data_IF_962090581821
#
_entry.id   IF_962090581821
#
_cell.length_a   1.000
_cell.length_b   1.000
_cell.length_c   1.000
_cell.angle_alpha   90.00
_cell.angle_beta   90.00
_cell.angle_gamma   90.00
#
_symmetry.space_group_name_H-M   'P 1'
#
loop_
_entity.id
_entity.type
_entity.pdbx_description
1 polymer ?
#
# COMPACT_ATOMS: atom_id res chain seq x y z
N UNK A 1 3.64 -16.24 16.57
CA UNK A 1 2.15 -15.94 15.95
C UNK A 1 1.88 -14.55 15.48
N UNK A 2 1.32 -14.04 14.95
CA UNK A 2 1.26 -12.50 14.73
C UNK A 2 -0.51 -12.77 14.59
N UNK A 3 -1.30 -11.15 15.67
CA UNK A 3 -2.30 -11.27 15.80
C UNK A 3 -2.62 -9.77 14.95
N UNK A 4 -3.69 -9.91 14.45
CA UNK A 4 -4.30 -8.49 14.19
C UNK A 4 -5.67 -8.12 14.65
N UNK A 5 -5.69 -6.97 15.45
CA UNK A 5 -7.05 -7.00 16.47
C UNK A 5 -7.72 -5.66 15.86
N UNK A 6 -8.70 -5.08 15.46
CA UNK A 6 -9.39 -3.82 15.35
C UNK A 6 -9.88 -3.43 16.45
N UNK A 7 -10.31 -1.93 16.85
CA UNK A 7 -11.26 -1.34 17.97
C UNK A 7 -11.83 -0.34 17.31
N UNK A 8 -13.28 0.38 17.94
CA UNK A 8 -13.93 1.08 17.48
C UNK A 8 -13.08 2.83 18.42
N UNK A 9 -13.38 3.79 18.10
CA UNK A 9 -12.91 4.83 18.96
C UNK A 9 -14.40 5.50 18.92
N UNK A 10 -15.45 5.51 20.23
CA UNK A 10 -16.73 6.21 20.41
C UNK A 10 -16.28 7.76 20.50
N UNK A 11 -16.80 8.47 19.78
CA UNK A 11 -16.56 9.59 20.40
C UNK A 11 -16.85 10.35 21.73
N UNK A 12 -17.91 10.24 22.19
CA UNK A 12 -18.63 10.39 23.81
C UNK A 12 -17.53 9.47 24.59
N UNK A 13 -16.53 9.28 24.35
CA UNK A 13 -15.13 8.92 25.39
C UNK A 13 -13.68 9.03 24.73
N UNK A 14 -13.53 9.79 23.84
CA UNK A 14 -12.74 9.71 22.70
C UNK A 14 -12.25 11.30 22.15
N UNK A 15 -13.40 12.30 22.75
CA UNK A 15 -12.90 13.73 22.08
C UNK A 15 -11.33 14.12 21.56
N UNK A 16 -11.10 14.34 23.21
CA UNK A 16 -9.34 14.52 22.83
C UNK A 16 -8.68 14.00 21.96
N UNK A 17 -8.50 12.63 21.69
CA UNK A 17 -8.26 11.57 20.73
C UNK A 17 -8.19 11.99 19.32
N UNK A 18 -9.68 11.77 19.50
CA UNK A 18 -10.09 11.97 18.05
C UNK A 18 -9.88 12.90 17.26
N UNK A 19 -10.06 14.65 18.05
CA UNK A 19 -9.56 15.87 17.81
C UNK A 19 -8.03 15.81 17.95
N UNK A 20 -6.89 15.14 18.38
CA UNK A 20 -5.67 14.85 18.02
C UNK A 20 -5.38 14.52 16.81
N UNK A 21 -6.26 13.40 16.44
CA UNK A 21 -6.12 12.26 15.30
C UNK A 21 -6.18 13.48 14.19
N UNK A 22 -7.70 14.30 14.64
CA UNK A 22 -7.97 15.18 13.11
C UNK A 22 -7.40 16.32 12.68
N UNK A 23 -6.57 16.82 13.95
CA UNK A 23 -5.53 18.10 13.73
C UNK A 23 -4.12 17.63 13.03
N UNK A 24 -3.74 16.28 13.38
CA UNK A 24 -2.38 15.84 12.86
C UNK A 24 -2.43 14.98 11.18
N UNK A 25 -3.30 14.87 11.07
CA UNK A 25 -3.71 13.75 9.77
C UNK A 25 -3.43 13.98 8.28
N UNK A 26 -3.67 15.45 8.27
CA UNK A 26 -3.10 15.66 7.21
C UNK A 26 -1.82 16.11 6.95
N UNK A 27 -1.23 16.77 7.97
CA UNK A 27 0.49 17.01 8.02
C UNK A 27 1.15 15.66 7.88
N UNK A 28 0.05 14.50 8.68
CA UNK A 28 1.30 13.38 8.44
C UNK A 28 1.58 12.77 7.12
N UNK A 29 0.15 12.85 6.42
CA UNK A 29 0.21 12.34 5.31
C UNK A 29 0.46 13.26 4.13
N UNK A 30 0.89 14.59 4.08
CA UNK A 30 1.50 15.25 3.36
C UNK A 30 2.97 14.81 3.65
N UNK A 31 3.28 15.01 4.96
CA UNK A 31 4.91 14.60 4.99
C UNK A 31 4.83 13.03 4.45
N UNK A 32 4.45 12.21 4.65
CA UNK A 32 4.21 10.86 4.28
C UNK A 32 4.50 10.99 2.46
N UNK A 33 3.69 11.61 1.52
CA UNK A 33 3.67 11.62 0.24
C UNK A 33 5.29 12.58 -0.08
N UNK A 34 5.79 13.05 0.38
CA UNK A 34 7.03 14.24 0.37
C UNK A 34 7.65 13.23 0.70
N UNK A 35 7.98 12.17 1.11
CA UNK A 35 9.22 11.09 1.85
C UNK A 35 8.98 10.57 0.85
N UNK A 36 7.91 10.01 0.15
CA UNK A 36 7.51 8.72 -0.50
C UNK A 36 8.33 9.73 -1.79
N UNK A 37 8.25 10.59 -2.68
CA UNK A 37 8.64 11.55 -3.61
C UNK A 37 10.25 11.44 -3.74
N UNK A 38 11.25 12.06 -2.42
CA UNK A 38 12.27 11.70 -2.25
C UNK A 38 12.81 10.22 -2.31
N UNK A 39 12.76 9.25 -1.49
CA UNK A 39 12.70 7.99 -1.90
C UNK A 39 12.57 7.40 -3.57
N UNK A 40 11.41 7.71 -4.19
CA UNK A 40 11.20 7.56 -5.63
C UNK A 40 11.98 7.87 -6.79
N UNK A 41 12.67 9.07 -6.18
CA UNK A 41 14.02 9.56 -6.86
C UNK A 41 15.43 9.19 -6.56
N UNK A 42 15.28 8.10 -5.70
CA UNK A 42 16.91 7.67 -5.19
C UNK A 42 17.38 8.74 -4.43
N UNK A 43 17.07 9.91 -3.84
CA UNK A 43 17.64 10.51 -3.04
C UNK A 43 18.00 9.85 -1.91
N UNK A 44 19.09 9.18 -1.91
CA UNK A 44 19.86 8.66 -0.52
C UNK A 44 19.96 9.89 0.20
N UNK A 45 19.26 10.20 1.35
CA UNK A 45 19.53 11.37 2.09
C UNK A 45 19.62 10.33 3.59
N UNK A 46 20.77 10.43 4.21
CA UNK A 46 21.11 9.76 5.41
C UNK A 46 20.37 10.58 6.41
N UNK A 47 20.69 12.00 6.42
CA UNK A 47 20.19 13.36 7.40
C UNK A 47 18.65 13.42 7.32
N UNK A 48 18.03 12.86 6.39
CA UNK A 48 16.25 12.61 6.12
C UNK A 48 15.64 13.17 7.13
N UNK A 49 15.81 12.03 8.58
CA UNK A 49 15.16 12.12 9.14
C UNK A 49 15.09 13.05 10.36
N UNK A 50 16.85 13.70 10.41
CA UNK A 50 16.65 14.83 11.22
C UNK A 50 16.54 16.70 10.31
N UNK A 51 16.01 16.43 9.33
CA UNK A 51 15.37 17.00 8.10
C UNK A 51 13.79 16.94 8.38
N UNK A 52 13.19 16.00 8.61
CA UNK A 52 11.85 15.77 9.12
C UNK A 52 11.60 16.66 10.67
N UNK A 53 12.47 16.07 11.32
CA UNK A 53 12.25 16.53 12.76
C UNK A 53 12.05 18.26 13.16
N UNK A 54 13.26 19.00 11.90
CA UNK A 54 13.03 20.28 12.31
C UNK A 54 12.43 20.78 11.54
N UNK A 55 12.05 20.56 10.36
CA UNK A 55 11.13 21.22 9.57
C UNK A 55 9.48 20.79 10.00
N UNK A 56 9.25 19.88 10.57
CA UNK A 56 7.69 19.46 10.75
C UNK A 56 7.45 19.72 12.66
N UNK A 57 8.65 19.76 12.98
CA UNK A 57 8.62 20.02 14.99
C UNK A 57 8.01 18.75 15.16
N UNK A 58 8.76 17.43 14.76
CA UNK A 58 8.56 15.93 14.83
C UNK A 58 9.87 15.51 15.89
N UNK A 59 8.40 14.46 16.22
CA UNK A 59 9.68 13.35 16.83
C UNK A 59 10.94 12.54 16.22
N UNK A 60 11.99 12.52 16.27
CA UNK A 60 12.64 11.40 15.91
C UNK A 60 11.76 9.60 15.32
N UNK A 61 11.03 9.41 16.15
CA UNK A 61 9.98 8.38 15.97
C UNK A 61 9.29 8.45 14.86
N UNK A 62 7.72 9.28 15.28
CA UNK A 62 7.29 10.01 14.15
C UNK A 62 7.97 9.88 12.73
N UNK A 63 9.52 10.80 12.67
CA UNK A 63 9.58 10.86 11.10
C UNK A 63 10.12 9.29 10.73
N UNK A 64 11.09 8.64 11.76
CA UNK A 64 11.03 7.43 11.60
C UNK A 64 10.07 6.33 11.08
N UNK A 65 8.53 6.40 11.61
CA UNK A 65 7.56 5.91 11.22
C UNK A 65 7.56 6.04 9.93
N UNK A 66 6.87 7.19 9.45
CA UNK A 66 6.70 7.91 8.15
C UNK A 66 7.58 7.73 7.23
N UNK A 67 9.12 7.35 7.67
CA UNK A 67 10.44 7.19 6.38
C UNK A 67 9.94 5.56 6.19
N UNK A 68 9.73 4.71 7.29
CA UNK A 68 9.56 3.25 7.05
C UNK A 68 8.32 2.88 6.30
N UNK A 69 7.56 3.88 6.97
CA UNK A 69 6.03 3.75 5.75
C UNK A 69 5.96 3.81 4.42
N UNK A 70 6.94 4.79 3.80
CA UNK A 70 6.64 5.00 2.99
C UNK A 70 7.90 4.31 2.10
N UNK A 71 8.47 3.90 2.80
CA UNK A 71 9.54 2.73 2.48
C UNK A 71 8.90 1.85 1.86
N UNK A 72 7.82 1.16 2.86
CA UNK A 72 7.49 0.00 2.99
C UNK A 72 6.08 0.34 1.53
N UNK A 73 5.73 1.20 1.24
CA UNK A 73 5.03 1.40 0.15
C UNK A 73 5.82 1.56 -0.97
N UNK A 74 6.73 1.92 -1.35
CA UNK A 74 7.66 1.87 -2.25
C UNK A 74 8.14 0.51 -2.73
N UNK A 75 9.05 -0.68 -1.84
CA UNK A 75 8.84 -1.86 -1.74
C UNK A 75 7.89 -2.49 -2.66
N UNK A 76 6.60 -2.47 -1.97
CA UNK A 76 5.41 -3.29 -1.95
C UNK A 76 5.26 -2.80 -3.90
N UNK A 77 4.81 -1.76 -4.04
CA UNK A 77 4.14 -1.31 -5.18
C UNK A 77 5.75 -1.67 -6.70
N UNK A 78 6.96 -1.34 -6.30
CA UNK A 78 7.66 -2.43 -6.75
C UNK A 78 7.75 -3.81 -7.19
N UNK A 79 7.37 -4.66 -6.02
CA UNK A 79 7.33 -6.00 -5.95
C UNK A 79 6.15 -6.61 -6.86
N UNK A 80 5.25 -5.37 -6.73
CA UNK A 80 3.81 -5.46 -7.71
C UNK A 80 3.99 -5.50 -8.87
N UNK A 81 4.95 -4.63 -9.52
CA UNK A 81 5.36 -4.32 -10.90
C UNK A 81 6.06 -5.71 -11.32
N UNK A 82 6.97 -6.07 -10.58
CA UNK A 82 7.94 -7.28 -11.11
C UNK A 82 7.13 -8.50 -11.48
N UNK A 83 6.05 -8.58 -10.37
CA UNK A 83 4.96 -9.49 -10.31
C UNK A 83 4.44 -9.69 -11.45
N UNK A 84 3.54 -7.89 -12.16
CA UNK A 84 2.96 -7.63 -13.30
C UNK A 84 3.67 -8.37 -14.48
N UNK A 85 5.34 -7.75 -14.57
CA UNK A 85 6.13 -8.52 -15.68
C UNK A 85 6.33 -10.08 -15.56
N UNK A 86 6.13 -10.43 -14.61
CA UNK A 86 6.48 -11.95 -14.73
C UNK A 86 5.17 -12.64 -15.52
N UNK A 87 4.24 -12.37 -15.07
CA UNK A 87 2.43 -12.54 -15.85
C UNK A 87 2.48 -12.49 -16.89
N UNK A 88 2.96 -11.00 -17.34
CA UNK A 88 2.76 -10.92 -18.70
C UNK A 88 4.29 -11.35 -19.92
N UNK A 89 5.07 -11.71 -18.85
CA UNK A 89 5.76 -12.81 -19.99
C UNK A 89 5.32 -13.89 -20.10
N UNK A 90 4.77 -15.04 -19.04
CA UNK A 90 4.24 -16.28 -19.07
C UNK A 90 2.86 -15.70 -20.04
N UNK A 91 1.87 -15.01 -19.92
CA UNK A 91 1.08 -14.39 -21.39
C UNK A 91 1.62 -14.50 -22.63
N UNK A 92 2.62 -13.75 -22.62
CA UNK A 92 3.61 -13.50 -23.86
C UNK A 92 3.58 -14.67 -24.77
N UNK A 93 4.72 -15.89 -23.91
CA UNK A 93 5.63 -16.91 -24.25
C UNK A 93 3.52 -18.03 -24.48
N UNK A 94 2.93 -17.72 -23.84
CA UNK A 94 1.66 -19.16 -24.07
C UNK A 94 1.02 -18.04 -25.49
N UNK A 95 0.87 -16.75 -25.75
CA UNK A 95 0.22 -16.68 -27.18
C UNK A 95 1.24 -16.74 -28.18
N UNK A 96 2.56 -16.70 -28.30
CA UNK A 96 3.76 -17.37 -29.08
C UNK A 96 4.03 -18.81 -29.39
N UNK A 97 3.70 -19.85 -28.83
CA UNK A 97 3.66 -20.81 -28.81
C UNK A 97 2.08 -21.14 -29.07
N UNK A 98 0.96 -20.33 -29.33
CA UNK A 98 -0.05 -20.55 -30.33
C UNK A 98 0.06 -20.37 -31.60
N UNK A 99 0.46 -19.10 -31.81
CA UNK A 99 1.23 -18.45 -33.01
C UNK A 99 1.93 -19.66 -34.15
N UNK A 100 3.12 -20.04 -33.31
CA UNK A 100 3.80 -20.66 -33.50
C UNK A 100 3.20 -22.57 -34.55
N UNK A 101 2.11 -22.72 -33.31
CA UNK A 101 0.85 -23.49 -33.76
C UNK A 101 0.08 -23.45 -35.06
N UNK A 102 -0.31 -22.29 -34.83
CA UNK A 102 -1.92 -21.65 -35.80
C UNK A 102 -0.93 -21.46 -36.79
N UNK A 103 0.43 -20.65 -37.04
CA UNK A 103 0.83 -19.72 -38.53
C UNK A 103 1.04 -21.14 -39.72
N UNK A 104 1.88 -22.73 -39.37
CA UNK A 104 1.90 -23.43 -40.79
C UNK A 104 0.48 -24.40 -40.92
N UNK A 105 -0.90 -24.00 -40.02
CA UNK A 105 -2.41 -24.33 -40.51
C UNK A 105 -2.75 -23.23 -41.02
N UNK A 106 -2.65 -22.15 -40.86
CA UNK A 106 -3.14 -21.07 -41.71
C UNK A 106 -2.35 -21.08 -43.10
N UNK A 107 -1.26 -21.22 -43.28
CA UNK A 107 -0.72 -21.57 -44.96
C UNK A 107 -1.35 -22.88 -45.46
N UNK A 108 -1.36 -23.97 -44.80
CA UNK A 108 -2.34 -25.02 -45.54
C UNK A 108 -2.90 -24.35 -46.25
N UNK A 109 -4.20 -23.93 -45.00
CA UNK A 109 -5.58 -23.54 -45.33
C UNK A 109 -5.71 -22.46 -46.40
N UNK A 110 -4.46 -21.33 -46.59
CA UNK A 110 -4.65 -20.53 -47.42
C UNK A 110 -4.58 -21.69 -48.80
N UNK A 111 -3.87 -22.66 -49.26
CA UNK A 111 -3.02 -23.33 -49.94
C UNK A 111 -4.65 -24.20 -50.85
N UNK A 112 -5.27 -24.98 -49.70
CA UNK A 112 -6.51 -25.14 -49.79
C UNK A 112 -7.63 -24.36 -50.31
N UNK A 113 -7.78 -23.33 -49.81
CA UNK A 113 -8.63 -22.37 -49.87
C UNK A 113 -8.90 -21.64 -51.45
N UNK A 114 -7.84 -21.99 -51.99
CA UNK A 114 -7.29 -21.60 -53.89
C UNK A 114 -8.23 -22.50 -54.32
N UNK A 115 -8.21 -23.58 -54.22
CA UNK A 115 -9.65 -24.63 -54.64
C UNK A 115 -11.23 -24.34 -54.68
N UNK A 116 -11.26 -22.98 -54.48
CA UNK A 116 -12.94 -22.55 -54.62
C UNK A 116 -14.24 -23.45 -53.58
N UNK A 117 -13.26 -24.45 -52.76
CA UNK A 117 -14.32 -24.67 -51.57
C UNK A 117 -14.69 -23.68 -50.68
N UNK A 118 -16.11 -23.23 -51.03
CA UNK A 118 -16.31 -22.41 -50.04
C UNK A 118 -16.35 -22.40 -48.47
N UNK A 119 -16.24 -24.13 -48.21
CA UNK A 119 -16.20 -24.45 -46.82
C UNK A 119 -14.50 -24.22 -45.79
N UNK A 120 -13.88 -24.16 -47.12
CA UNK A 120 -12.26 -23.79 -46.80
C UNK A 120 -12.19 -22.52 -46.29
N UNK A 121 -12.61 -21.77 -47.82
CA UNK A 121 -12.62 -20.21 -47.82
C UNK A 121 -13.02 -19.68 -46.60
N UNK A 122 -14.03 -20.36 -46.01
CA UNK A 122 -14.49 -19.43 -44.29
C UNK A 122 -13.77 -20.19 -43.51
N UNK A 123 -13.01 -21.69 -43.18
CA UNK A 123 -11.99 -21.86 -42.23
C UNK A 123 -10.35 -21.18 -42.52
N UNK A 124 -10.16 -20.65 -44.15
CA UNK A 124 -8.99 -19.89 -43.87
C UNK A 124 -9.42 -18.05 -43.17
N UNK A 125 -10.40 -17.78 -43.87
CA UNK A 125 -10.76 -16.57 -43.35
C UNK A 125 -10.82 -16.48 -41.80
N UNK A 126 -11.66 -17.39 -41.18
CA UNK A 126 -11.65 -17.31 -39.05
C UNK A 126 -10.25 -17.95 -38.76
N UNK A 127 -9.24 -18.39 -39.19
CA UNK A 127 -7.98 -18.91 -38.74
C UNK A 127 -6.93 -17.37 -39.46
N UNK A 128 -7.53 -16.67 -40.14
CA UNK A 128 -6.48 -15.25 -40.23
C UNK A 128 -6.74 -14.23 -39.44
N UNK A 129 -8.02 -14.11 -39.02
CA UNK A 129 -8.88 -12.94 -38.53
C UNK A 129 -7.99 -13.64 -36.92
N UNK A 130 -8.03 -15.05 -36.91
CA UNK A 130 -7.49 -15.59 -35.32
C UNK A 130 -6.25 -15.05 -35.00
N UNK A 131 -5.35 -15.65 -36.37
CA UNK A 131 -3.63 -14.82 -36.18
C UNK A 131 -3.59 -13.89 -35.80
N UNK A 132 -4.44 -12.78 -37.14
CA UNK A 132 -4.01 -11.50 -36.69
C UNK A 132 -4.53 -10.92 -35.15
N UNK A 133 -5.48 -11.49 -34.19
CA UNK A 133 -5.68 -10.94 -33.05
C UNK A 133 -4.69 -11.48 -32.19
N UNK A 134 -4.25 -12.49 -32.54
CA UNK A 134 -3.07 -13.20 -31.33
C UNK A 134 -2.18 -11.96 -31.84
N UNK A 135 -1.40 -11.77 -32.76
CA UNK A 135 -0.08 -10.73 -33.21
C UNK A 135 -0.57 -9.09 -32.40
N UNK A 136 -1.99 -8.40 -32.95
CA UNK A 136 -1.57 -7.10 -31.98
C UNK A 136 -2.01 -8.04 -30.48
N UNK A 137 -2.33 -8.81 -29.79
CA UNK A 137 -2.10 -8.76 -28.37
C UNK A 137 -0.73 -8.90 -27.60
N UNK A 138 -0.22 -10.00 -28.95
CA UNK A 138 1.18 -9.98 -28.60
C UNK A 138 1.97 -8.53 -28.73
N UNK A 139 2.04 -7.66 -29.54
CA UNK A 139 2.58 -7.12 -29.34
C UNK A 139 2.12 -5.62 -28.14
N UNK A 140 1.20 -5.93 -28.14
CA UNK A 140 0.14 -4.77 -26.80
C UNK A 140 0.82 -5.30 -25.42
N UNK A 141 1.51 -6.81 -25.45
CA UNK A 141 2.09 -7.27 -24.26
C UNK A 141 3.63 -7.15 -24.29
N UNK A 142 4.08 -6.86 -25.78
CA UNK A 142 5.45 -7.04 -25.66
C UNK A 142 5.49 -5.02 -25.33
N UNK A 143 4.86 -4.09 -25.74
CA UNK A 143 4.81 -3.18 -25.39
C UNK A 143 4.48 -2.80 -23.76
N UNK A 144 3.84 -3.42 -23.26
CA UNK A 144 3.46 -3.44 -21.92
C UNK A 144 4.61 -3.85 -20.81
N UNK A 145 5.19 -5.07 -21.20
CA UNK A 145 6.16 -5.58 -20.66
C UNK A 145 7.57 -4.46 -20.57
N UNK A 146 7.99 -3.62 -21.84
CA UNK A 146 8.84 -2.61 -22.10
C UNK A 146 8.32 -1.78 -20.86
N UNK A 147 6.96 -0.89 -21.04
CA UNK A 147 6.98 0.25 -20.24
C UNK A 147 7.14 -0.04 -18.89
N UNK A 148 6.87 -1.17 -18.33
CA UNK A 148 6.79 -1.91 -16.95
C UNK A 148 8.21 -1.95 -16.40
N UNK A 149 9.00 -2.47 -17.31
CA UNK A 149 10.27 -2.60 -17.16
C UNK A 149 11.18 -1.03 -17.03
N UNK A 150 11.21 -0.46 -18.27
CA UNK A 150 11.50 1.35 -17.84
C UNK A 150 11.06 2.11 -15.98
N UNK A 151 9.76 1.58 -16.30
CA UNK A 151 9.43 1.83 -14.72
C UNK A 151 10.21 1.23 -13.64
N UNK A 152 10.47 0.30 -13.43
CA UNK A 152 11.08 -0.53 -12.29
C UNK A 152 12.80 -0.23 -12.60
N UNK A 153 13.56 0.45 -13.56
CA UNK A 153 14.52 0.89 -14.02
C UNK A 153 15.10 2.17 -13.28
N UNK A 154 13.80 2.90 -13.58
CA UNK A 154 14.02 4.79 -13.28
C UNK A 154 13.07 4.68 -11.80
N UNK A 155 12.19 3.83 -11.47
CA UNK A 155 11.35 4.00 -10.06
C UNK A 155 10.57 4.86 -10.55
N UNK A 156 9.84 4.87 -11.21
CA UNK A 156 9.16 6.28 -11.86
C UNK A 156 7.57 5.63 -11.64
N UNK A 157 7.14 4.76 -10.51
CA UNK A 157 5.81 4.24 -10.61
C UNK A 157 5.00 5.67 -10.21
N UNK A 158 3.82 5.61 -10.62
CA UNK A 158 2.75 6.39 -10.31
C UNK A 158 2.06 5.36 -9.06
N UNK A 159 1.58 6.33 -7.84
CA UNK A 159 0.70 5.86 -7.03
C UNK A 159 -0.22 6.80 -6.56
N UNK A 160 -1.50 5.81 -6.38
CA UNK A 160 -2.17 6.81 -5.71
C UNK A 160 -2.29 6.57 -4.26
N UNK A 161 -2.33 7.47 -3.46
CA UNK A 161 -2.58 7.34 -1.78
C UNK A 161 -4.21 7.31 -1.42
N UNK A 162 -4.91 6.35 -1.75
CA UNK A 162 -6.32 6.02 -1.89
C UNK A 162 -6.76 5.34 -2.78
N UNK A 163 -7.72 5.32 -3.14
CA UNK A 163 -8.79 4.41 -3.48
C UNK A 163 -8.47 5.40 -5.21
N UNK A 164 -8.45 4.26 -6.14
CA UNK A 164 -8.48 5.11 -7.99
C UNK A 164 -10.20 5.29 -8.23
N UNK A 165 -11.19 3.94 -7.93
CA UNK A 165 -12.18 4.75 -8.31
C UNK A 165 -13.04 5.97 -7.36
N UNK A 166 -12.59 6.26 -6.61
CA UNK A 166 -12.92 7.63 -5.65
C UNK A 166 -12.37 8.83 -6.61
N UNK A 167 -10.99 8.39 -6.88
CA UNK A 167 -10.21 10.04 -7.72
C UNK A 167 -11.32 10.07 -8.93
N UNK A 168 -11.65 9.38 -9.51
CA UNK A 168 -12.61 9.44 -10.28
C UNK A 168 -13.90 9.81 -10.34
N UNK A 169 -14.72 9.95 -9.29
CA UNK A 169 -15.54 9.73 -9.22
C UNK A 169 -16.11 10.79 -8.13
N UNK A 170 -15.50 11.31 -7.19
CA UNK A 170 -15.41 12.23 -6.44
C UNK A 170 -14.18 12.57 -6.01
N UNK A 171 -13.72 13.61 -6.07
CA UNK A 171 -12.42 14.40 -5.76
C UNK A 171 -12.82 14.29 -4.27
N UNK A 172 -13.61 15.10 -3.38
CA UNK A 172 -13.65 15.22 -2.31
C UNK A 172 -13.75 14.25 -1.08
N UNK A 173 -14.21 13.38 -1.55
CA UNK A 173 -14.07 12.15 -0.95
C UNK A 173 -13.19 11.57 -1.25
N UNK A 174 -12.21 11.75 -2.09
CA UNK A 174 -10.88 10.84 -2.13
C UNK A 174 -9.97 11.65 -1.41
N UNK A 175 -10.07 13.17 -1.28
CA UNK A 175 -9.04 13.80 0.10
C UNK A 175 -9.20 13.49 0.93
N UNK A 176 -10.50 13.37 1.43
CA UNK A 176 -10.52 12.70 2.78
C UNK A 176 -10.05 11.46 3.28
N UNK A 177 -10.18 10.62 2.36
CA UNK A 177 -10.26 8.92 2.87
C UNK A 177 -8.58 8.85 2.61
N UNK A 178 -7.73 10.31 1.41
CA UNK A 178 -6.91 9.78 1.05
C UNK A 178 -5.70 10.29 2.79
N UNK A 179 -6.20 11.12 3.58
CA UNK A 179 -5.74 12.10 4.50
C UNK A 179 -6.52 11.66 5.70
N UNK A 180 -6.97 10.54 6.04
CA UNK A 180 -7.49 9.89 6.90
C UNK A 180 -7.38 8.94 7.47
N UNK A 181 -6.03 8.61 7.52
CA UNK A 181 -4.99 7.45 7.86
C UNK A 181 -3.69 7.86 8.48
N UNK A 182 -3.37 7.18 9.30
CA UNK A 182 -1.95 7.19 9.76
C UNK A 182 -1.44 5.72 10.60
N UNK A 183 -0.18 5.19 10.57
CA UNK A 183 0.82 4.51 10.96
C UNK A 183 1.44 4.79 12.13
N UNK A 184 1.51 4.32 13.24
CA UNK A 184 2.88 4.80 13.92
C UNK A 184 3.65 3.12 14.41
N UNK A 185 4.68 2.82 13.73
CA UNK A 185 4.99 1.83 13.84
C UNK A 185 6.34 1.77 15.50
N UNK A 186 6.28 0.84 16.34
CA UNK A 186 7.03 0.81 17.28
C UNK A 186 8.06 -0.41 17.06
N UNK A 187 9.54 -0.01 17.47
CA UNK A 187 10.54 -1.05 17.61
C UNK A 187 10.61 -2.12 18.45
N UNK A 188 11.18 -3.39 18.26
CA UNK A 188 11.30 -4.53 18.85
C UNK A 188 12.15 -4.29 20.12
N UNK A 189 12.88 -3.13 19.82
CA UNK A 189 13.74 -3.25 21.11
C UNK A 189 13.63 -1.64 22.58
N UNK A 190 12.30 -1.59 22.04
CA UNK A 190 11.86 -0.62 23.23
C UNK A 190 11.17 -1.33 24.07
N UNK A 191 11.77 -1.19 25.28
CA UNK A 191 11.65 -1.51 26.69
C UNK A 191 9.65 -0.80 26.98
N UNK A 192 8.89 -1.84 27.08
CA UNK A 192 7.01 -1.16 27.06
C UNK A 192 6.48 -1.33 26.16
N UNK A 193 6.99 -1.53 24.54
CA UNK A 193 6.05 -1.69 23.42
C UNK A 193 6.28 0.21 23.06
N UNK A 194 5.44 -0.27 21.81
CA UNK A 194 5.14 0.87 21.12
C UNK A 194 5.34 2.34 22.08
N UNK A 195 6.03 3.25 22.21
CA UNK A 195 6.28 4.18 23.06
C UNK A 195 5.42 5.26 22.69
N UNK A 196 5.03 5.61 21.35
CA UNK A 196 3.99 6.79 20.67
C UNK A 196 2.40 6.04 20.69
N UNK A 197 2.84 4.47 20.54
CA UNK A 197 0.93 4.31 21.09
C UNK A 197 1.13 3.15 22.22
N UNK A 198 0.23 2.88 23.25
CA UNK A 198 0.51 2.37 24.22
C UNK A 198 -0.81 2.04 24.33
N UNK A 199 -1.44 0.37 24.17
CA UNK A 199 -2.42 -0.23 25.11
C UNK A 199 -2.38 -0.93 26.34
N UNK A 200 -3.24 -0.45 27.22
CA UNK A 200 -3.01 -0.73 28.20
C UNK A 200 -4.79 -1.18 29.07
N UNK A 201 -4.60 -2.87 29.76
CA UNK A 201 -5.62 -2.92 30.75
C UNK A 201 -5.81 -2.79 31.19
N UNK A 202 -6.45 -1.97 32.12
CA UNK A 202 -7.19 -1.14 33.38
C UNK A 202 -8.25 -2.20 34.21
N UNK A 203 -7.65 -3.44 34.95
CA UNK A 203 -8.76 -4.68 35.75
C UNK A 203 -9.78 -3.77 36.20
N UNK A 204 -9.75 -2.93 37.24
CA UNK A 204 -10.61 -2.01 38.09
C UNK A 204 -11.62 -1.99 37.55
N UNK A 205 -11.71 -1.30 36.01
CA UNK A 205 -12.94 -0.78 35.41
C UNK A 205 -13.18 -1.85 33.90
N UNK A 206 -12.50 -3.11 33.69
CA UNK A 206 -12.82 -3.64 33.33
C UNK A 206 -12.68 -3.07 31.46
N UNK A 207 -11.56 -2.00 31.32
CA UNK A 207 -11.46 -1.45 30.00
C UNK A 207 -9.69 -1.50 29.69
N UNK A 208 -9.78 -0.93 28.13
CA UNK A 208 -8.90 -0.94 27.92
C UNK A 208 -8.44 0.03 27.31
N UNK A 209 -7.16 1.32 27.78
CA UNK A 209 -6.98 2.53 27.89
C UNK A 209 -5.83 2.40 26.85
N UNK A 210 -6.05 3.43 25.51
CA UNK A 210 -5.05 3.64 24.51
C UNK A 210 -4.36 5.38 24.95
N UNK A 211 -2.93 5.08 25.24
CA UNK A 211 -2.37 6.17 24.90
C UNK A 211 -1.07 6.58 24.06
N UNK A 212 -1.55 7.92 23.49
CA UNK A 212 -0.94 8.20 22.02
C UNK A 212 -0.26 9.44 22.86
N UNK A 213 1.04 9.53 22.17
CA UNK A 213 2.34 10.67 22.75
C UNK A 213 2.17 11.78 21.66
N UNK A 214 1.56 13.02 21.76
CA UNK A 214 1.34 14.11 20.99
C UNK A 214 3.03 14.59 20.60
N UNK A 215 3.30 13.94 19.39
CA UNK A 215 4.66 14.15 18.60
C UNK A 215 4.57 14.97 17.27
N UNK A 216 3.14 15.73 17.40
CA UNK A 216 3.56 16.98 16.10
C UNK A 216 3.28 17.87 16.67
N UNK A 217 3.54 18.64 16.47
CA UNK A 217 3.65 20.57 17.23
C UNK A 217 3.47 20.25 18.87
N UNK A 218 3.76 19.05 19.44
CA UNK A 218 3.35 19.25 20.76
C UNK A 218 4.86 18.20 21.44
N UNK A 219 6.31 18.18 20.55
CA UNK A 219 6.93 17.15 20.92
C UNK A 219 7.82 17.68 21.99
N UNK A 220 8.00 19.12 22.34
CA UNK A 220 8.03 19.56 23.81
C UNK A 220 7.64 19.85 24.92
N UNK A 221 5.79 19.20 24.67
CA UNK A 221 5.35 19.16 25.84
C UNK A 221 5.53 18.06 26.98
N UNK A 222 5.46 18.29 28.02
CA UNK A 222 5.82 17.34 29.34
C UNK A 222 4.95 17.19 30.20
N UNK A 223 4.97 15.89 31.05
CA UNK A 223 4.10 15.66 32.11
C UNK A 223 2.54 14.59 31.48
N UNK A 224 1.77 14.94 31.95
CA UNK A 224 0.87 14.79 31.19
C UNK A 224 0.11 15.47 29.84
N UNK A 225 0.77 16.61 29.96
CA UNK A 225 0.61 17.13 28.46
C UNK A 225 0.57 16.61 27.10
N UNK A 226 1.78 15.73 27.49
CA UNK A 226 2.39 15.13 26.44
C UNK A 226 1.45 13.86 25.59
N UNK A 227 0.74 13.37 26.69
CA UNK A 227 -0.11 12.23 25.98
C UNK A 227 -1.97 12.98 26.02
N UNK A 228 -2.55 12.04 24.54
CA UNK A 228 -3.53 11.91 24.90
C UNK A 228 -4.44 10.60 25.40
N UNK A 229 -5.17 10.80 26.09
CA UNK A 229 -5.81 9.04 26.48
C UNK A 229 -7.24 8.95 25.68
N UNK A 230 -7.86 7.46 25.23
CA UNK A 230 -8.70 6.82 24.90
C UNK A 230 -9.00 5.59 25.43
N UNK A 231 -10.25 5.65 25.08
CA UNK A 231 -11.13 3.94 25.57
C UNK A 231 -11.21 3.03 24.67
N UNK A 232 -10.81 2.18 24.14
CA UNK A 232 -10.54 1.22 23.26
C UNK A 232 -11.64 0.02 23.41
N UNK A 233 -12.48 -0.65 22.64
CA UNK A 233 -13.39 -1.60 22.55
C UNK A 233 -13.50 -2.87 22.12
N UNK A 234 -13.06 -4.13 22.06
CA UNK A 234 -11.99 -4.58 21.34
C UNK A 234 -13.42 -6.36 21.28
N UNK A 235 -13.90 -6.24 20.63
CA UNK A 235 -14.92 -7.57 19.73
C UNK A 235 -14.21 -8.75 19.76
N UNK A 236 -12.95 -8.72 19.00
CA UNK A 236 -12.50 -10.08 18.64
C UNK A 236 -11.09 -10.22 20.15
N UNK A 237 -10.27 -11.12 20.09
CA UNK A 237 -9.56 -11.54 20.57
C UNK A 237 -9.11 -10.66 22.49
N UNK A 238 -10.08 -10.22 23.03
CA UNK A 238 -10.64 -9.57 24.26
C UNK A 238 -9.65 -10.79 25.33
N UNK A 239 -9.96 -11.68 25.14
CA UNK A 239 -9.30 -12.64 26.36
C UNK A 239 -7.64 -12.91 26.02
N UNK A 240 -7.51 -12.66 25.34
CA UNK A 240 -5.87 -13.04 24.48
C UNK A 240 -5.13 -11.41 24.99
N UNK A 241 -5.95 -10.71 24.44
CA UNK A 241 -5.18 -9.00 24.87
C UNK A 241 -5.04 -8.98 26.13
N UNK A 242 -5.77 -9.79 27.08
CA UNK A 242 -6.09 -9.31 28.53
C UNK A 242 -4.79 -9.83 28.96
N UNK A 243 -4.52 -11.26 28.77
CA UNK A 243 -3.51 -12.51 29.16
C UNK A 243 -2.23 -11.22 29.02
N UNK A 244 -1.90 -10.65 27.46
CA UNK A 244 -0.62 -10.62 26.89
C UNK A 244 -0.69 -8.84 27.99
N UNK A 245 -1.27 -8.03 28.14
CA UNK A 245 -1.52 -6.86 28.47
C UNK A 245 -1.04 -7.18 30.26
N UNK A 246 -2.02 -7.97 30.70
CA UNK A 246 -1.41 -8.48 32.25
C UNK A 246 0.08 -9.25 32.50
N UNK A 247 0.62 -9.69 31.69
CA UNK A 247 1.63 -10.53 31.74
C UNK A 247 2.76 -9.41 31.52
N UNK A 248 2.96 -8.38 30.89
CA UNK A 248 3.80 -7.08 31.22
C UNK A 248 3.51 -5.89 32.19
N UNK A 249 2.38 -6.28 32.68
CA UNK A 249 2.84 -5.36 34.01
C UNK A 249 3.42 -6.05 35.41
N UNK A 250 3.81 -7.42 35.28
CA UNK A 250 4.51 -8.44 36.02
C UNK A 250 5.79 -8.09 36.10
N UNK A 251 6.51 -7.13 35.04
CA UNK A 251 7.99 -6.79 35.23
C UNK A 251 8.30 -5.44 34.98
#
# INVERSE_FOLDING_TARGET
MKYTTETRLYSKNNEDVIAYFDEIKEQYNYILRRVYYIIRNNKNNPKLNTELQNEYNISRRTANSIIKTAQGRFNSIKALKETEVKQNQYRLERISKKLEKLIPVLLDSKLKAKENDIKDLIKYRNLKTKVAFLKIRKDKLINKIKSLNYQLETNKFKITFGTKKLLKQNLEEFLNERDNWMVFLGSKEETGCNQTFQLKYVPKINQFIMKVRKDFKYKDAKGEERYVYGKCFFNNHKKLLKEILRSKTLH
#
